data_IF_957968437926
#
_entry.id   IF_957968437926
#
_cell.length_a   1.000
_cell.length_b   1.000
_cell.length_c   1.000
_cell.angle_alpha   90.00
_cell.angle_beta   90.00
_cell.angle_gamma   90.00
#
_symmetry.space_group_name_H-M   'P 1'
#
loop_
_entity.id
_entity.type
_entity.pdbx_description
1 polymer ?
#
# COMPACT_ATOMS: atom_id res chain seq x y z
N UNK A 1 9.38 17.77 -5.16
CA UNK A 1 9.63 17.63 -3.53
C UNK A 1 9.66 15.49 -3.38
N UNK A 2 10.66 15.13 -3.08
CA UNK A 2 10.57 14.28 -2.85
C UNK A 2 9.65 13.44 -1.48
N UNK A 3 9.68 12.44 -0.94
CA UNK A 3 9.62 11.87 0.43
C UNK A 3 10.98 11.59 0.96
N UNK A 4 10.64 12.15 2.45
CA UNK A 4 12.00 12.62 3.15
C UNK A 4 12.07 11.18 4.46
N UNK A 5 10.54 11.07 4.86
CA UNK A 5 10.29 9.60 5.88
C UNK A 5 9.96 8.85 5.22
N UNK A 6 10.57 7.87 5.14
CA UNK A 6 9.46 6.38 4.89
C UNK A 6 9.56 5.43 5.87
N UNK A 7 7.78 4.84 6.03
CA UNK A 7 7.73 3.51 7.34
C UNK A 7 7.19 2.73 6.22
N UNK A 8 8.45 1.19 6.88
CA UNK A 8 7.85 -0.10 6.09
C UNK A 8 7.42 -0.79 7.24
N UNK A 9 6.35 -1.23 7.11
CA UNK A 9 5.80 -2.76 8.24
C UNK A 9 6.50 -4.03 7.34
N UNK A 10 6.81 -4.34 8.52
CA UNK A 10 8.07 -5.63 8.24
C UNK A 10 7.04 -6.71 9.45
N UNK A 11 6.48 -7.79 8.72
CA UNK A 11 6.11 -8.70 9.23
C UNK A 11 7.22 -10.02 8.91
N UNK A 12 6.69 -11.17 9.78
CA UNK A 12 7.70 -12.57 9.70
C UNK A 12 7.40 -13.31 8.54
N UNK A 13 6.59 -13.40 7.20
CA UNK A 13 6.89 -13.53 5.91
C UNK A 13 7.89 -13.65 5.27
N UNK A 14 7.81 -14.68 4.57
CA UNK A 14 8.77 -14.55 3.81
C UNK A 14 8.86 -13.36 2.40
N UNK A 15 8.15 -12.65 2.72
CA UNK A 15 7.86 -11.37 1.75
C UNK A 15 8.58 -10.30 2.51
N UNK A 16 9.02 -10.10 3.94
CA UNK A 16 9.39 -9.33 4.22
C UNK A 16 10.87 -8.24 3.50
N UNK A 17 11.39 -9.58 3.12
CA UNK A 17 12.72 -9.09 2.66
C UNK A 17 12.38 -8.51 1.67
N UNK A 18 11.72 -8.62 0.24
CA UNK A 18 11.32 -8.46 -0.98
C UNK A 18 10.76 -7.05 -0.60
N UNK A 19 9.90 -6.48 0.73
CA UNK A 19 9.29 -5.49 0.59
C UNK A 19 10.39 -4.12 1.31
N UNK A 20 11.19 -4.75 2.12
CA UNK A 20 12.58 -4.15 2.90
C UNK A 20 13.17 -3.53 1.40
N UNK A 21 13.98 -4.41 0.79
CA UNK A 21 14.52 -4.21 -0.52
C UNK A 21 13.81 -3.32 -1.79
N UNK A 22 12.51 -2.91 -1.83
CA UNK A 22 11.68 -2.31 -2.29
C UNK A 22 11.98 -0.91 -1.57
N UNK A 23 11.53 -0.99 -0.19
CA UNK A 23 11.74 0.63 0.54
C UNK A 23 13.28 1.01 0.57
N UNK A 24 14.29 0.21 0.93
CA UNK A 24 15.71 0.86 0.55
C UNK A 24 15.52 1.72 -0.54
N UNK A 25 15.63 0.79 -1.62
CA UNK A 25 15.43 1.27 -3.08
C UNK A 25 14.48 2.80 -3.22
N UNK A 26 13.52 2.84 -2.60
CA UNK A 26 12.74 3.73 -2.53
C UNK A 26 13.21 5.43 -1.42
N UNK A 27 14.01 4.65 -0.47
CA UNK A 27 14.66 5.49 0.53
C UNK A 27 15.65 5.87 -0.27
N UNK A 28 16.90 5.38 -1.16
CA UNK A 28 17.91 5.38 -2.02
C UNK A 28 17.23 6.53 -3.03
N UNK A 29 16.47 5.98 -3.67
CA UNK A 29 15.82 7.43 -4.93
C UNK A 29 15.55 8.33 -4.26
N UNK A 30 14.87 8.52 -3.17
CA UNK A 30 14.54 9.75 -2.66
C UNK A 30 15.17 10.27 -1.47
N UNK A 31 16.50 9.81 -1.53
CA UNK A 31 16.97 10.40 -0.02
C UNK A 31 16.44 10.49 0.60
N UNK A 32 15.94 9.71 1.07
CA UNK A 32 14.84 9.62 2.71
C UNK A 32 15.11 8.66 4.28
N UNK A 33 14.77 8.90 4.99
CA UNK A 33 14.74 8.20 6.36
C UNK A 33 14.39 7.35 6.03
N UNK A 34 14.24 6.04 6.40
CA UNK A 34 14.04 4.49 6.60
C UNK A 34 13.94 4.10 7.95
N UNK A 35 12.39 4.48 8.62
CA UNK A 35 11.77 3.73 9.38
C UNK A 35 11.07 2.21 9.23
N UNK A 36 11.72 1.31 9.98
CA UNK A 36 11.11 -0.31 9.52
C UNK A 36 10.26 -0.32 11.29
N UNK A 37 9.02 -0.71 11.18
CA UNK A 37 8.39 -0.88 12.17
C UNK A 37 7.88 -2.67 12.12
N UNK A 38 8.23 -3.19 12.67
CA UNK A 38 7.79 -4.72 13.44
C UNK A 38 6.75 -4.79 14.64
N UNK A 39 5.65 -5.18 14.01
CA UNK A 39 4.17 -5.06 15.13
C UNK A 39 3.74 -6.93 15.19
N UNK A 40 4.15 -7.06 16.40
CA UNK A 40 3.38 -8.70 16.47
C UNK A 40 3.60 -8.50 17.84
N UNK A 41 1.94 -8.80 17.62
CA UNK A 41 1.39 -9.36 18.75
C UNK A 41 0.70 -10.91 18.80
N UNK A 42 1.06 -11.18 20.03
CA UNK A 42 1.15 -12.71 21.03
C UNK A 42 -0.20 -12.60 22.16
N UNK A 43 -1.42 -13.04 20.95
CA UNK A 43 -2.63 -13.15 22.34
C UNK A 43 -1.82 -13.77 23.62
N UNK A 44 -2.46 -12.90 24.86
CA UNK A 44 -2.06 -13.75 26.16
C UNK A 44 -3.68 -14.83 26.43
N UNK A 45 -3.27 -15.65 26.85
CA UNK A 45 -4.55 -16.51 27.07
C UNK A 45 -5.31 -15.75 28.58
N UNK A 46 -6.82 -15.54 28.07
CA UNK A 46 -7.77 -14.91 28.67
C UNK A 46 -8.34 -15.72 30.27
N UNK A 47 -8.15 -16.92 29.69
CA UNK A 47 -8.73 -18.12 30.63
C UNK A 47 -7.89 -18.82 31.85
N UNK A 48 -8.03 -19.18 32.97
CA UNK A 48 -7.42 -19.61 33.76
C UNK A 48 -6.98 -21.20 33.10
N UNK A 49 -7.87 -21.82 32.96
CA UNK A 49 -7.90 -23.40 32.33
C UNK A 49 -7.17 -23.20 31.19
N UNK A 50 -7.22 -22.39 29.98
CA UNK A 50 -6.03 -22.21 29.15
C UNK A 50 -4.40 -22.05 29.48
N UNK A 51 -4.37 -21.21 30.59
CA UNK A 51 -2.95 -20.83 31.16
C UNK A 51 -2.62 -22.33 32.05
N UNK A 52 -3.12 -22.42 32.51
CA UNK A 52 -2.62 -24.28 33.08
C UNK A 52 -2.25 -25.19 32.55
N UNK A 53 -2.66 -25.48 31.40
CA UNK A 53 -2.39 -26.65 30.27
C UNK A 53 -1.60 -26.18 28.93
N UNK A 54 -1.57 -24.63 28.87
CA UNK A 54 -0.36 -24.20 27.91
C UNK A 54 0.94 -23.40 28.14
N UNK A 55 1.04 -23.18 29.15
CA UNK A 55 2.15 -22.09 29.55
C UNK A 55 3.39 -22.54 29.30
N UNK A 56 3.79 -23.60 28.89
CA UNK A 56 4.77 -23.87 27.33
C UNK A 56 4.81 -23.70 26.57
N UNK A 57 3.81 -24.22 25.91
CA UNK A 57 3.29 -23.80 24.24
C UNK A 57 3.03 -22.07 24.20
N UNK A 58 2.75 -21.55 25.22
CA UNK A 58 2.85 -19.99 24.85
C UNK A 58 4.08 -19.44 25.25
N UNK A 59 4.75 -19.86 25.95
CA UNK A 59 6.39 -19.74 26.15
C UNK A 59 7.33 -20.04 24.89
N UNK A 60 6.68 -21.10 24.37
CA UNK A 60 7.39 -21.63 23.23
C UNK A 60 7.02 -20.50 21.97
N UNK A 61 6.28 -20.49 21.66
CA UNK A 61 5.09 -19.60 21.03
C UNK A 61 5.92 -18.29 20.94
N UNK A 62 6.30 -17.72 21.82
CA UNK A 62 7.12 -16.55 21.99
C UNK A 62 8.27 -16.27 21.98
N UNK A 63 9.26 -16.94 22.65
CA UNK A 63 10.50 -17.56 22.01
C UNK A 63 10.61 -17.72 20.70
N UNK A 64 10.20 -18.28 19.96
CA UNK A 64 10.06 -18.46 18.58
C UNK A 64 10.06 -17.23 17.81
N UNK A 65 8.78 -16.58 18.31
CA UNK A 65 8.83 -14.74 17.76
C UNK A 65 9.84 -14.03 18.05
N UNK A 66 10.03 -14.01 19.29
CA UNK A 66 11.24 -13.08 19.36
C UNK A 66 12.53 -13.23 18.66
N UNK A 67 13.01 -14.87 18.36
CA UNK A 67 14.22 -15.10 17.71
C UNK A 67 13.56 -14.75 16.47
N UNK A 68 12.58 -14.32 15.53
CA UNK A 68 12.26 -13.97 13.99
C UNK A 68 12.23 -12.81 14.07
N UNK A 69 11.81 -11.91 15.03
CA UNK A 69 11.14 -10.37 15.03
C UNK A 69 13.41 -10.24 15.49
N UNK A 70 14.22 -10.75 15.75
CA UNK A 70 14.83 -10.48 16.35
C UNK A 70 16.85 -10.53 14.99
N UNK A 71 16.07 -11.76 14.09
CA UNK A 71 16.48 -12.16 12.58
C UNK A 71 16.52 -11.18 11.98
N UNK A 72 15.14 -10.36 11.90
CA UNK A 72 14.32 -9.51 10.99
C UNK A 72 15.01 -8.11 11.03
N UNK A 73 15.32 -8.18 12.38
CA UNK A 73 16.42 -7.03 12.67
C UNK A 73 17.50 -6.94 12.50
N UNK A 74 18.11 -7.60 12.78
CA UNK A 74 19.44 -8.28 12.27
C UNK A 74 19.59 -8.30 10.44
N UNK A 75 19.11 -8.61 9.74
CA UNK A 75 18.89 -8.87 8.13
C UNK A 75 18.38 -7.51 8.08
N UNK A 76 17.73 -6.05 8.81
CA UNK A 76 17.31 -5.10 8.36
C UNK A 76 18.41 -3.96 8.80
N UNK A 77 19.50 -4.12 9.84
CA UNK A 77 20.75 -3.07 10.02
C UNK A 77 21.73 -3.67 9.32
N UNK A 78 21.92 -4.86 8.57
CA UNK A 78 22.59 -5.29 7.74
C UNK A 78 22.21 -4.70 6.36
N UNK A 79 20.92 -4.77 5.80
CA UNK A 79 20.93 -4.26 4.50
C UNK A 79 20.54 -2.57 4.65
N UNK A 80 20.53 -2.22 5.68
CA UNK A 80 20.22 -0.23 5.52
C UNK A 80 21.77 0.00 5.33
N UNK A 81 22.41 -0.56 6.65
CA UNK A 81 24.29 -0.64 5.96
C UNK A 81 24.98 -0.76 4.68
N UNK A 82 24.39 -1.45 4.24
CA UNK A 82 25.28 -2.17 2.77
C UNK A 82 24.44 -1.22 1.78
N UNK A 83 23.56 -0.83 1.91
CA UNK A 83 22.48 0.26 0.77
C UNK A 83 23.00 2.03 1.37
N UNK A 84 23.66 1.95 2.48
CA UNK A 84 23.80 3.28 2.97
C UNK A 84 22.70 3.92 3.12
N UNK A 85 21.82 3.62 3.64
CA UNK A 85 20.58 4.07 4.24
C UNK A 85 20.31 4.59 5.12
N UNK A 86 19.86 6.19 5.95
CA UNK A 86 20.07 6.32 6.94
C UNK A 86 18.48 5.73 7.82
N UNK A 87 18.68 5.06 8.93
CA UNK A 87 17.48 3.82 8.93
C UNK A 87 17.09 3.80 10.64
N UNK A 88 16.13 3.45 10.93
CA UNK A 88 15.87 3.64 12.26
C UNK A 88 15.02 1.96 12.21
N UNK A 89 14.80 0.92 12.96
CA UNK A 89 14.10 0.45 13.99
C UNK A 89 13.25 0.08 15.20
N UNK A 90 11.99 -0.32 14.98
CA UNK A 90 11.07 0.09 15.63
C UNK A 90 10.54 -1.15 15.88
N UNK A 91 10.25 -2.32 17.24
CA UNK A 91 10.10 -3.37 17.73
C UNK A 91 8.87 -2.70 18.35
N UNK A 92 7.62 -2.77 18.38
CA UNK A 92 6.51 -3.32 18.79
C UNK A 92 5.75 -4.49 19.77
N UNK A 93 5.53 -4.80 20.27
CA UNK A 93 4.44 -5.73 21.12
C UNK A 93 2.84 -5.48 20.83
N UNK A 94 2.80 -5.17 19.91
CA UNK A 94 1.46 -4.28 19.92
C UNK A 94 0.34 -5.28 18.40
N UNK A 95 -0.67 -4.86 18.31
CA UNK A 95 -1.19 -5.43 16.82
C UNK A 95 -1.00 -4.09 16.22
N UNK A 96 -0.93 -4.46 14.95
CA UNK A 96 -0.24 -4.23 13.59
C UNK A 96 -1.44 -2.98 13.25
N UNK A 97 -2.53 -3.34 13.36
CA UNK A 97 -3.78 -2.55 12.82
C UNK A 97 -4.17 -1.20 14.10
N UNK A 98 -3.18 -1.47 15.46
CA UNK A 98 -3.29 -0.09 16.61
C UNK A 98 -2.00 0.58 16.00
N UNK A 99 -0.87 0.08 15.65
CA UNK A 99 0.40 0.73 15.89
C UNK A 99 0.82 1.39 14.43
N UNK A 100 0.91 0.48 13.48
CA UNK A 100 1.08 1.04 11.90
C UNK A 100 0.82 2.20 11.46
N UNK A 101 -0.93 2.87 12.01
CA UNK A 101 -1.35 3.79 11.85
C UNK A 101 -0.91 4.93 12.55
N UNK A 102 -0.22 4.63 14.02
CA UNK A 102 -0.04 6.08 14.61
C UNK A 102 0.98 6.24 13.85
N UNK A 103 2.11 5.40 13.94
CA UNK A 103 3.66 5.57 13.33
C UNK A 103 3.50 5.90 11.84
N UNK A 104 2.47 5.74 10.86
CA UNK A 104 2.15 6.40 9.59
C UNK A 104 2.31 7.85 9.74
N UNK A 105 1.60 8.74 10.75
CA UNK A 105 1.56 9.96 10.54
C UNK A 105 2.80 10.92 10.62
N UNK A 106 3.56 9.81 10.81
CA UNK A 106 5.14 10.84 11.29
C UNK A 106 6.37 10.69 9.88
N UNK A 107 5.33 10.08 8.24
CA UNK A 107 5.90 9.48 7.14
C UNK A 107 5.78 10.09 6.65
N UNK A 108 6.11 10.05 5.43
CA UNK A 108 5.34 10.84 4.20
C UNK A 108 5.28 9.55 3.27
N UNK A 109 5.60 8.73 3.18
CA UNK A 109 5.05 7.24 2.66
C UNK A 109 4.77 5.91 3.39
N UNK A 110 4.21 5.56 3.30
CA UNK A 110 3.63 4.15 4.58
C UNK A 110 3.87 2.89 3.31
N UNK A 111 4.98 2.04 3.39
CA UNK A 111 5.17 0.76 2.65
C UNK A 111 4.87 -0.71 3.76
N UNK A 112 3.51 -1.40 3.07
CA UNK A 112 2.88 -2.37 3.83
C UNK A 112 2.53 -3.55 2.84
N UNK A 113 2.84 -4.85 3.29
CA UNK A 113 2.34 -6.11 2.08
C UNK A 113 0.95 -6.39 1.87
N UNK A 114 0.55 -7.17 0.70
CA UNK A 114 -0.49 -7.27 0.84
C UNK A 114 -0.46 -8.62 1.51
N UNK A 115 -2.15 -9.21 1.87
CA UNK A 115 -2.13 -10.89 2.75
C UNK A 115 -2.20 -11.37 1.37
N UNK A 116 -1.29 -12.34 1.64
CA UNK A 116 -1.08 -13.74 1.40
C UNK A 116 -2.30 -14.44 1.71
N UNK A 117 -3.40 -15.64 1.20
CA UNK A 117 -3.78 -16.12 1.57
C UNK A 117 -3.60 -17.76 1.92
N UNK A 118 -2.35 -18.09 1.12
CA UNK A 118 -1.28 -18.91 1.90
C UNK A 118 -0.51 -19.20 2.98
N UNK A 119 0.08 -18.12 3.19
CA UNK A 119 0.92 -17.08 4.13
C UNK A 119 -0.08 -16.53 5.32
N UNK A 120 -0.16 -17.50 6.91
CA UNK A 120 -1.12 -16.75 7.69
C UNK A 120 -0.08 -15.47 8.29
N UNK A 121 1.30 -15.39 8.50
CA UNK A 121 2.12 -14.67 8.58
C UNK A 121 2.42 -13.02 8.55
N UNK A 122 1.41 -13.22 6.95
CA UNK A 122 1.10 -12.07 6.13
C UNK A 122 -0.32 -11.14 6.72
N UNK A 123 -1.04 -12.37 7.36
CA UNK A 123 -2.83 -11.57 7.92
C UNK A 123 -2.63 -11.04 9.58
N UNK A 124 -3.01 -9.76 9.05
CA UNK A 124 -3.02 -8.66 10.44
C UNK A 124 -4.46 -8.79 10.55
N UNK A 125 -5.73 -8.53 9.85
CA UNK A 125 -6.59 -8.24 10.10
C UNK A 125 -7.90 -7.87 8.59
N UNK A 126 -8.59 -8.39 8.39
CA UNK A 126 -9.56 -8.33 7.02
C UNK A 126 -10.14 -6.86 7.42
N UNK A 127 -9.61 -5.59 8.16
CA UNK A 127 -10.16 -4.40 8.16
C UNK A 127 -8.48 -4.05 8.14
N UNK A 128 -7.57 -4.60 8.17
CA UNK A 128 -6.16 -3.87 8.27
C UNK A 128 -5.87 -2.64 7.45
N UNK A 129 -6.20 -3.25 5.73
CA UNK A 129 -5.92 -1.71 4.81
C UNK A 129 -6.93 -1.00 4.84
N UNK A 130 -8.07 -1.10 4.73
CA UNK A 130 -8.84 -0.19 5.22
C UNK A 130 -8.88 0.69 6.64
N UNK A 131 -8.67 0.45 7.72
CA UNK A 131 -8.23 0.99 8.63
C UNK A 131 -6.82 1.58 8.49
N UNK A 132 -5.67 1.40 8.37
CA UNK A 132 -4.47 2.13 7.94
C UNK A 132 -4.92 3.20 6.56
N UNK A 133 -5.34 3.13 5.26
CA UNK A 133 -5.94 4.03 4.34
C UNK A 133 -6.33 5.27 5.29
N UNK A 134 -7.51 4.93 5.47
CA UNK A 134 -8.46 6.11 6.54
C UNK A 134 -7.71 6.81 7.72
N UNK A 135 -7.25 5.80 8.29
CA UNK A 135 -6.59 6.52 9.66
C UNK A 135 -5.15 7.36 9.49
N UNK A 136 -4.11 6.65 8.39
CA UNK A 136 -2.69 6.96 8.17
C UNK A 136 -2.78 8.60 8.30
N UNK A 137 -3.28 9.21 6.92
CA UNK A 137 -3.72 10.43 6.90
C UNK A 137 -2.30 10.59 5.63
N UNK A 138 -1.91 9.73 5.34
CA UNK A 138 -0.55 9.27 4.32
C UNK A 138 -1.01 8.57 2.77
N UNK A 139 -0.23 8.64 2.55
CA UNK A 139 0.05 8.03 1.19
C UNK A 139 0.32 6.42 1.54
N UNK A 140 -0.09 5.40 1.50
CA UNK A 140 0.36 4.04 1.57
C UNK A 140 0.55 3.40 0.52
N UNK A 141 1.38 2.28 0.31
CA UNK A 141 2.16 1.67 -1.02
C UNK A 141 1.94 0.68 -0.69
N UNK A 142 0.42 -0.28 -0.83
CA UNK A 142 0.50 -1.75 -0.86
C UNK A 142 1.60 -2.49 -1.95
N UNK A 143 2.25 -3.67 -1.34
CA UNK A 143 3.23 -4.40 -2.04
C UNK A 143 2.55 -5.78 -2.09
N UNK A 144 2.45 -6.14 -3.69
CA UNK A 144 1.93 -7.49 -3.64
C UNK A 144 3.08 -8.56 -3.14
N UNK A 145 1.91 -10.11 -2.61
CA UNK A 145 2.42 -10.87 -1.92
C UNK A 145 3.30 -11.40 -2.85
N UNK A 146 2.78 -11.42 -4.27
CA UNK A 146 3.64 -11.95 -5.57
C UNK A 146 4.16 -11.49 -6.89
N UNK A 147 5.01 -11.92 -7.33
CA UNK A 147 5.79 -11.29 -8.27
C UNK A 147 7.28 -10.39 -7.93
N UNK A 148 8.05 -10.24 -8.77
CA UNK A 148 9.38 -9.24 -8.31
C UNK A 148 8.96 -7.67 -8.97
N UNK A 149 9.34 -7.13 -8.02
CA UNK A 149 8.78 -5.31 -8.41
C UNK A 149 10.31 -4.44 -8.90
N UNK A 150 11.23 -5.01 -9.32
CA UNK A 150 12.50 -4.42 -9.60
C UNK A 150 12.24 -3.15 -10.20
N UNK A 151 11.15 -2.55 -11.20
CA UNK A 151 11.00 -1.25 -10.71
C UNK A 151 9.91 -1.15 -10.28
N UNK A 152 9.58 0.74 -9.96
CA UNK A 152 8.40 1.10 -9.55
C UNK A 152 8.32 2.87 -9.58
N UNK A 153 7.49 2.59 -10.21
CA UNK A 153 7.12 4.36 -10.70
C UNK A 153 7.89 4.49 -11.93
N UNK A 154 8.35 4.35 -12.57
CA UNK A 154 9.12 4.49 -14.54
C UNK A 154 7.55 4.19 -15.18
N UNK A 155 6.48 3.71 -14.86
CA UNK A 155 5.08 3.76 -15.59
C UNK A 155 4.25 3.76 -14.45
N UNK A 156 3.82 4.91 -14.58
CA UNK A 156 2.33 5.43 -13.43
C UNK A 156 1.44 5.11 -14.06
N UNK A 157 0.17 4.47 -13.10
CA UNK A 157 -1.25 4.54 -14.06
C UNK A 157 -2.08 4.90 -12.54
N UNK A 158 -2.68 6.35 -12.84
CA UNK A 158 -3.40 7.22 -11.86
C UNK A 158 -4.80 6.91 -12.52
N UNK A 159 -5.70 6.04 -11.27
CA UNK A 159 -6.56 5.89 -11.74
C UNK A 159 -7.87 6.73 -11.26
N UNK A 160 -8.45 7.73 -11.70
CA UNK A 160 -9.10 9.17 -11.77
C UNK A 160 -10.84 9.17 -11.75
N UNK A 161 -11.91 9.32 -10.99
CA UNK A 161 -13.19 9.58 -10.80
C UNK A 161 -13.11 10.92 -10.47
N UNK A 162 -12.31 11.94 -10.28
CA UNK A 162 -12.62 13.54 -9.91
C UNK A 162 -12.77 13.44 -8.38
N UNK A 163 -12.75 12.50 -7.77
CA UNK A 163 -13.25 12.48 -6.34
C UNK A 163 -11.85 13.51 -5.53
N UNK A 164 -11.98 13.93 -4.21
CA UNK A 164 -11.22 14.52 -3.90
C UNK A 164 -9.87 13.74 -3.04
N UNK A 165 -10.23 11.92 -3.02
CA UNK A 165 -9.59 11.20 -2.43
C UNK A 165 -8.58 10.58 -4.07
N UNK A 166 -8.77 11.04 -4.92
CA UNK A 166 -8.58 10.49 -6.10
C UNK A 166 -7.33 11.50 -6.44
N UNK A 167 -7.78 13.04 -6.24
CA UNK A 167 -6.61 14.29 -6.20
C UNK A 167 -5.62 13.97 -5.10
N UNK A 168 -5.97 13.32 -3.66
CA UNK A 168 -4.92 13.48 -2.82
C UNK A 168 -3.97 12.43 -3.31
N UNK A 169 -4.77 11.18 -4.16
CA UNK A 169 -3.60 10.33 -4.29
C UNK A 169 -2.81 10.68 -5.53
N UNK A 170 -3.33 11.35 -6.18
CA UNK A 170 -2.51 11.80 -7.62
C UNK A 170 -0.64 12.81 -6.63
N UNK A 171 -1.81 13.95 -6.11
CA UNK A 171 -0.89 14.73 -5.39
C UNK A 171 0.05 14.17 -4.56
N UNK A 172 0.02 13.24 -3.99
CA UNK A 172 0.66 12.32 -3.01
C UNK A 172 1.60 11.44 -3.54
N UNK A 173 1.47 10.87 -5.13
CA UNK A 173 2.23 9.92 -6.03
C UNK A 173 3.12 11.17 -6.61
N UNK A 174 2.98 12.54 -6.75
CA UNK A 174 3.89 13.24 -7.50
C UNK A 174 5.46 13.15 -7.20
N UNK A 175 5.91 12.62 -6.48
CA UNK A 175 7.34 11.98 -6.37
C UNK A 175 7.58 10.86 -7.49
N UNK A 176 6.81 10.10 -7.34
CA UNK A 176 6.77 8.77 -9.09
C UNK A 176 6.67 9.29 -9.77
N UNK A 177 5.71 11.10 -9.95
CA UNK A 177 5.13 11.13 -11.72
C UNK A 177 5.96 12.05 -11.88
N UNK A 178 6.40 12.83 -11.42
CA UNK A 178 7.64 13.50 -11.99
C UNK A 178 9.00 12.88 -12.47
N UNK A 179 9.45 11.96 -12.16
CA UNK A 179 10.56 10.88 -12.52
C UNK A 179 10.02 9.78 -13.76
N UNK A 180 8.77 10.05 -13.73
CA UNK A 180 7.86 8.76 -14.29
C UNK A 180 8.41 8.70 -16.03
N UNK A 181 8.90 7.53 -16.56
CA UNK A 181 8.43 7.58 -18.11
C UNK A 181 7.56 7.52 -18.87
N UNK A 182 6.94 7.61 -18.17
CA UNK A 182 4.91 7.62 -18.62
C UNK A 182 4.00 7.61 -17.35
N UNK A 183 3.22 8.48 -17.43
CA UNK A 183 2.09 8.41 -16.46
C UNK A 183 0.86 8.46 -17.78
N UNK A 184 -0.13 7.29 -17.22
CA UNK A 184 -1.38 7.42 -17.57
C UNK A 184 -2.78 7.60 -17.00
N UNK A 185 -3.39 8.46 -17.05
CA UNK A 185 -4.27 8.74 -16.44
C UNK A 185 -6.29 8.12 -16.51
N UNK A 186 -6.63 7.26 -16.03
CA UNK A 186 -7.48 6.33 -16.17
C UNK A 186 -8.51 6.60 -15.97
N UNK A 187 -9.98 6.99 -16.52
CA UNK A 187 -10.86 7.23 -16.32
C UNK A 187 -11.92 6.19 -17.00
N UNK A 188 -12.44 5.21 -15.34
CA UNK A 188 -13.37 4.18 -15.98
C UNK A 188 -14.64 4.88 -15.84
N UNK A 189 -15.83 4.73 -16.93
CA UNK A 189 -16.81 5.20 -17.15
C UNK A 189 -17.41 3.74 -16.58
N UNK A 190 -19.04 3.66 -15.76
CA UNK A 190 -19.80 2.19 -15.78
C UNK A 190 -21.30 2.47 -16.89
N UNK A 191 -21.28 3.67 -17.50
CA UNK A 191 -22.56 3.65 -18.44
C UNK A 191 -23.61 4.51 -18.09
N UNK A 192 -23.39 4.40 -16.57
CA UNK A 192 -24.93 4.71 -15.71
C UNK A 192 -24.89 5.50 -15.20
N UNK A 193 -23.24 6.46 -14.57
CA UNK A 193 -23.70 7.41 -13.61
C UNK A 193 -24.42 8.56 -14.17
N UNK A 194 -25.59 8.89 -13.07
CA UNK A 194 -26.24 9.97 -13.07
C UNK A 194 -25.53 11.18 -12.57
N UNK A 195 -23.97 10.97 -12.45
CA UNK A 195 -23.50 12.43 -12.08
C UNK A 195 -22.11 12.29 -12.96
N UNK A 196 -22.23 11.76 -14.31
CA UNK A 196 -21.05 11.40 -14.92
C UNK A 196 -21.04 13.64 -16.04
N UNK A 197 -22.31 14.12 -16.26
CA UNK A 197 -21.95 15.27 -16.31
C UNK A 197 -21.43 16.39 -15.66
N UNK A 198 -21.17 16.05 -14.33
CA UNK A 198 -20.15 16.69 -13.32
C UNK A 198 -18.96 16.29 -13.06
N UNK A 199 -18.67 15.26 -13.60
CA UNK A 199 -16.85 14.77 -13.26
C UNK A 199 -16.10 15.90 -14.02
N UNK A 200 -14.90 15.90 -13.43
CA UNK A 200 -13.85 16.18 -14.19
C UNK A 200 -13.37 15.39 -14.68
N UNK A 201 -13.51 15.60 -16.27
CA UNK A 201 -12.22 14.54 -17.47
C UNK A 201 -11.10 14.58 -16.95
N UNK A 202 -11.09 12.87 -17.40
CA UNK A 202 -9.58 12.86 -16.97
C UNK A 202 -8.36 13.54 -18.02
N UNK A 203 -8.62 14.13 -18.78
CA UNK A 203 -7.91 15.15 -19.67
C UNK A 203 -7.74 16.41 -18.97
N UNK A 204 -8.51 16.92 -18.31
CA UNK A 204 -8.25 17.78 -17.13
C UNK A 204 -7.24 17.71 -15.72
N UNK A 205 -7.20 16.49 -15.55
CA UNK A 205 -6.45 15.59 -14.62
C UNK A 205 -4.80 16.01 -15.48
N UNK A 206 -5.07 14.80 -16.44
CA UNK A 206 -3.83 14.88 -17.19
C UNK A 206 -2.99 16.22 -17.62
N UNK A 207 -3.84 17.04 -17.87
CA UNK A 207 -3.23 18.50 -17.84
C UNK A 207 -2.45 19.28 -17.10
N UNK A 208 -3.07 19.02 -15.81
CA UNK A 208 -2.99 19.55 -14.38
C UNK A 208 -1.16 18.37 -14.28
N UNK A 209 -1.35 16.88 -14.36
CA UNK A 209 -0.08 16.54 -14.42
C UNK A 209 0.70 16.49 -15.44
N UNK A 210 0.66 16.91 -16.20
CA UNK A 210 1.54 17.58 -17.44
C UNK A 210 2.85 18.74 -17.01
N UNK A 211 2.03 19.12 -15.82
CA UNK A 211 2.72 20.22 -15.97
C UNK A 211 3.84 19.86 -14.73
N UNK A 212 4.27 18.79 -14.16
CA UNK A 212 4.93 18.06 -13.31
C UNK A 212 5.59 16.79 -14.35
N UNK A 213 4.73 16.23 -15.47
CA UNK A 213 5.44 15.43 -16.02
C UNK A 213 5.61 15.46 -17.38
N UNK A 214 6.50 15.04 -17.91
CA UNK A 214 7.23 15.19 -19.58
C UNK A 214 6.14 14.10 -20.30
N UNK A 215 5.82 12.79 -19.85
CA UNK A 215 4.80 12.18 -20.74
C UNK A 215 3.02 11.54 -20.29
N UNK A 216 2.57 12.47 -20.53
CA UNK A 216 1.08 12.04 -19.33
C UNK A 216 0.16 11.82 -20.67
N UNK A 217 -0.58 10.64 -20.46
CA UNK A 217 -1.62 10.35 -21.82
C UNK A 217 -2.70 10.34 -21.13
N UNK A 218 -4.18 9.96 -21.55
CA UNK A 218 -5.49 9.54 -21.18
C UNK A 218 -5.90 8.33 -21.28
N UNK A 219 -6.88 8.02 -21.04
CA UNK A 219 -7.44 6.93 -21.31
C UNK A 219 -9.02 6.81 -20.68
N UNK A 220 -9.98 6.95 -21.50
CA UNK A 220 -11.01 6.80 -21.08
C UNK A 220 -11.76 5.97 -21.18
N UNK A 221 -12.16 4.65 -20.28
CA UNK A 221 -12.36 3.37 -20.90
C UNK A 221 -13.48 3.10 -19.80
N UNK A 222 -14.85 2.34 -20.86
CA UNK A 222 -15.56 1.46 -20.90
C UNK A 222 -16.09 0.18 -19.69
N UNK A 223 -16.48 0.08 -18.68
CA UNK A 223 -16.41 -0.90 -18.06
C UNK A 223 -17.19 -2.19 -18.72
N UNK A 224 -16.68 -3.32 -19.34
CA UNK A 224 -17.49 -4.54 -19.89
C UNK A 224 -18.69 -4.88 -19.16
N UNK A 225 -19.41 -5.57 -19.55
CA UNK A 225 -20.72 -6.14 -18.78
C UNK A 225 -19.77 -7.45 -17.85
N UNK A 226 -20.63 -6.68 -16.65
CA UNK A 226 -19.53 -7.89 -15.69
C UNK A 226 -18.83 -7.77 -14.86
N UNK A 227 -17.67 -7.15 -15.65
CA UNK A 227 -16.69 -6.47 -15.25
C UNK A 227 -16.75 -5.24 -14.02
N UNK A 228 -16.20 -5.68 -12.81
CA UNK A 228 -16.28 -4.38 -11.88
C UNK A 228 -14.83 -3.66 -12.23
N UNK A 229 -14.96 -1.98 -11.84
CA UNK A 229 -13.92 -1.22 -12.39
C UNK A 229 -12.77 -1.72 -11.96
N UNK A 230 -12.39 -2.66 -10.42
CA UNK A 230 -11.53 -3.15 -9.91
C UNK A 230 -10.56 -4.12 -10.93
N UNK A 231 -11.29 -4.74 -11.93
CA UNK A 231 -10.66 -5.88 -12.69
C UNK A 231 -9.99 -5.25 -13.60
N UNK A 232 -11.19 -4.08 -14.14
CA UNK A 232 -11.11 -3.33 -15.21
C UNK A 232 -9.38 -2.59 -15.35
N UNK A 233 -9.20 -1.68 -14.10
CA UNK A 233 -7.94 -0.94 -13.98
C UNK A 233 -6.39 -1.97 -13.77
N UNK A 234 -6.78 -3.56 -13.15
CA UNK A 234 -5.97 -4.31 -12.89
C UNK A 234 -5.82 -4.66 -14.65
N UNK A 235 -6.67 -5.09 -15.33
CA UNK A 235 -6.50 -5.46 -16.19
C UNK A 235 -5.67 -4.21 -17.45
N UNK A 236 -6.32 -3.24 -17.16
CA UNK A 236 -5.31 -1.95 -18.18
C UNK A 236 -3.78 -1.66 -17.70
N UNK A 237 -3.68 -1.92 -16.57
CA UNK A 237 -2.00 -1.93 -15.52
C UNK A 237 -1.23 -2.99 -16.19
N UNK A 238 -2.07 -4.16 -16.44
CA UNK A 238 -1.16 -5.41 -16.96
C UNK A 238 -0.86 -4.98 -18.38
N UNK A 239 -1.92 -4.65 -19.33
CA UNK A 239 -1.61 -4.26 -20.67
C UNK A 239 -0.82 -3.17 -21.15
N UNK A 240 -0.83 -2.01 -20.64
CA UNK A 240 0.37 -0.81 -20.61
C UNK A 240 1.67 -1.11 -19.78
N UNK A 241 1.86 -2.43 -19.22
CA UNK A 241 3.06 -2.65 -18.61
C UNK A 241 3.36 -1.71 -17.24
N UNK A 242 2.52 -1.24 -17.00
CA UNK A 242 2.51 -0.05 -15.29
C UNK A 242 3.20 -0.91 -14.39
N UNK A 243 4.09 -0.25 -13.44
CA UNK A 243 4.61 -0.64 -12.43
C UNK A 243 3.95 -0.01 -10.78
N UNK A 244 3.42 1.17 -10.94
CA UNK A 244 2.70 1.42 -10.37
C UNK A 244 1.47 2.06 -10.42
N UNK A 245 0.56 1.33 -9.71
CA UNK A 245 -1.03 1.69 -9.59
C UNK A 245 -1.57 3.09 -8.47
N UNK A 246 -1.58 4.53 -9.26
CA UNK A 246 -1.95 5.45 -8.06
C UNK A 246 -3.22 5.24 -8.06
N UNK A 247 -4.40 5.19 -6.80
CA UNK A 247 -5.93 5.49 -6.71
C UNK A 247 -6.11 6.24 -5.11
N UNK A 248 -7.44 6.82 -5.40
CA UNK A 248 -8.26 7.22 -4.69
C UNK A 248 -8.77 6.07 -3.76
N UNK A 249 -8.97 5.72 -2.51
CA UNK A 249 -9.24 4.91 -1.64
C UNK A 249 -11.00 5.09 -0.79
N UNK A 250 -11.78 4.76 -1.40
CA UNK A 250 -12.89 5.16 -0.04
C UNK A 250 -13.73 6.12 -0.45
N UNK A 251 -13.43 6.73 -1.39
CA UNK A 251 -14.24 7.92 -1.57
C UNK A 251 -15.85 8.50 -2.23
N UNK A 252 -16.35 7.46 -2.44
CA UNK A 252 -17.87 7.23 -3.06
C UNK A 252 -18.42 7.75 -1.40
N UNK A 253 -19.23 8.55 -1.09
CA UNK A 253 -20.07 9.27 -0.10
C UNK A 253 -20.54 8.22 0.71
N UNK A 254 -21.28 6.84 0.22
CA UNK A 254 -21.59 5.79 0.92
C UNK A 254 -21.37 5.15 2.54
N UNK A 255 -21.08 6.18 2.96
CA UNK A 255 -20.31 5.69 4.41
C UNK A 255 -21.81 5.43 5.21
N UNK A 256 -23.25 5.49 4.71
CA UNK A 256 -24.45 5.37 5.35
C UNK A 256 -24.87 3.62 5.26
N UNK A 257 -24.36 3.03 3.98
CA UNK A 257 -24.17 1.67 4.02
C UNK A 257 -23.26 0.76 4.23
N UNK A 258 -23.33 -0.26 5.36
CA UNK A 258 -22.16 -0.93 4.71
C UNK A 258 -21.39 -2.08 4.31
N UNK A 259 -21.71 -1.03 2.70
CA UNK A 259 -20.87 -1.67 1.61
C UNK A 259 -19.70 -1.28 1.32
N UNK A 260 -18.15 -1.77 1.85
CA UNK A 260 -16.83 -1.30 1.44
C UNK A 260 -16.49 -0.52 0.22
N UNK A 261 -16.08 -0.14 -0.42
CA UNK A 261 -15.66 0.22 -1.80
C UNK A 261 -15.34 -0.94 -2.59
N UNK A 262 -16.18 -1.13 -3.25
CA UNK A 262 -15.79 -2.49 -3.70
C UNK A 262 -14.64 -2.48 -4.87
N UNK A 263 -14.05 -1.36 -5.93
CA UNK A 263 -13.19 -1.30 -6.04
C UNK A 263 -11.78 -1.54 -5.38
N UNK A 264 -11.90 -0.61 -4.48
CA UNK A 264 -10.53 -0.95 -3.41
C UNK A 264 -10.03 -1.98 -3.12
N UNK A 265 -11.75 -2.90 -2.55
CA UNK A 265 -11.46 -4.01 -2.02
C UNK A 265 -11.14 -5.36 -2.79
N UNK A 266 -11.56 -5.06 -4.41
CA UNK A 266 -11.19 -5.43 -5.35
C UNK A 266 -9.70 -5.50 -6.21
N UNK A 267 -8.97 -4.45 -5.71
CA UNK A 267 -7.84 -3.95 -5.98
C UNK A 267 -6.78 -4.96 -5.25
N UNK A 268 -7.18 -4.61 -3.54
CA UNK A 268 -6.41 -5.00 -2.94
C UNK A 268 -6.40 -6.86 -2.81
N UNK A 269 -7.32 -7.41 -3.36
CA UNK A 269 -7.29 -8.76 -3.16
C UNK A 269 -6.44 -9.38 -4.26
N UNK A 270 -6.58 -8.63 -5.70
CA UNK A 270 -6.53 -9.09 -6.81
C UNK A 270 -5.05 -8.46 -7.51
N UNK A 271 -4.42 -7.35 -6.77
CA UNK A 271 -3.16 -6.64 -7.32
C UNK A 271 -1.79 -7.58 -7.78
N UNK A 272 -1.25 -7.30 -8.73
CA UNK A 272 -0.17 -7.77 -9.02
C UNK A 272 0.81 -7.03 -9.19
N UNK A 273 0.74 -5.71 -8.55
CA UNK A 273 1.72 -4.47 -9.28
C UNK A 273 1.67 -3.98 -7.69
N UNK A 274 2.31 -3.03 -7.29
CA UNK A 274 2.30 -1.92 -6.59
C UNK A 274 0.96 -1.14 -6.54
N UNK A 275 0.55 -0.92 -5.58
CA UNK A 275 -0.57 0.39 -5.47
C UNK A 275 -0.79 1.21 -4.15
N UNK A 276 -0.40 2.65 -4.81
CA UNK A 276 -0.72 3.17 -3.81
C UNK A 276 -1.87 4.63 -3.91
N UNK A 277 -2.37 4.22 -2.57
CA UNK A 277 -3.40 4.57 -2.07
C UNK A 277 -3.54 5.89 -1.03
N UNK A 278 -4.47 6.87 -1.11
CA UNK A 278 -4.65 7.68 0.09
C UNK A 278 -6.03 8.16 -0.33
N UNK A 279 -6.47 8.55 1.10
CA UNK A 279 -7.53 9.00 1.11
C UNK A 279 -7.86 10.73 1.88
#
# INVERSE_FOLDING_TARGET
>A
MGYKSILVHLDTSDRAHARLELALRLARRFDAHLTALSAIYTPEPVSFYVMAGSADYFREQRERRDERVAALERLFHAETTRAKVSADWIAADARANTVVPRHARHADLVIVGQSDPNDPETYIDDQFPENLVLSAGRPVLFVPYAGDHASLGERVLVAWDGSREAVRAAHDAMPFIEHAKRTTVVAVGNGNDPDANVRIPGADAALMLARHASDVNVLDIECGPGASIGDTLLSRAYETGTDLLVMGAYGHARWRELVMGGVTRTVLASMTLPVLMSH
#
